data_IF_374467224420
#
_entry.id   IF_374467224420
#
_cell.length_a   1.000
_cell.length_b   1.000
_cell.length_c   1.000
_cell.angle_alpha   90.00
_cell.angle_beta   90.00
_cell.angle_gamma   90.00
#
_symmetry.space_group_name_H-M   'P 1'
#
loop_
_entity.id
_entity.type
_entity.pdbx_description
1 polymer ?
#
# COMPACT_ATOMS: atom_id res chain seq x y z
N UNK A 1 12.24 -5.99 30.99
CA UNK A 1 11.09 -6.59 30.86
C UNK A 1 10.71 -6.29 29.11
N UNK A 2 11.24 -7.23 28.29
CA UNK A 2 11.15 -6.64 26.90
C UNK A 2 9.39 -6.43 26.26
N UNK A 3 9.32 -5.83 25.61
CA UNK A 3 7.95 -5.36 25.43
C UNK A 3 7.14 -6.16 24.26
N UNK A 4 6.39 -6.71 24.81
CA UNK A 4 5.39 -8.07 24.16
C UNK A 4 4.90 -7.66 23.11
N UNK A 5 5.94 -7.71 21.58
CA UNK A 5 5.46 -7.66 20.64
C UNK A 5 3.84 -7.97 19.77
N UNK A 6 3.44 -9.33 19.98
CA UNK A 6 2.05 -9.80 20.11
C UNK A 6 1.25 -9.26 21.30
N UNK A 7 0.76 -8.23 21.81
CA UNK A 7 -0.09 -8.04 22.71
C UNK A 7 -1.42 -8.56 21.48
N UNK A 8 -2.76 -8.51 22.44
CA UNK A 8 -4.11 -8.67 21.30
C UNK A 8 -4.26 -7.12 20.96
N UNK A 9 -3.89 -5.87 21.71
CA UNK A 9 -4.53 -4.95 21.45
C UNK A 9 -3.27 -4.55 20.26
N UNK A 10 -1.98 -4.90 20.08
CA UNK A 10 -1.30 -4.54 18.82
C UNK A 10 -1.58 -5.76 17.48
N UNK A 11 -2.11 -6.85 17.73
CA UNK A 11 -2.61 -7.93 16.51
C UNK A 11 -3.98 -6.97 16.06
N UNK A 12 -4.80 -6.48 17.27
CA UNK A 12 -6.05 -5.70 16.43
C UNK A 12 -5.88 -4.83 16.12
N UNK A 13 -4.93 -3.72 16.22
CA UNK A 13 -4.41 -2.51 15.63
C UNK A 13 -3.74 -2.91 14.26
N UNK A 14 -2.51 -4.08 13.83
CA UNK A 14 -2.61 -4.29 12.81
C UNK A 14 -3.85 -4.99 11.68
N UNK A 15 -4.90 -5.60 12.36
CA UNK A 15 -5.92 -6.17 11.50
C UNK A 15 -6.31 -4.75 11.00
N UNK A 16 -6.48 -4.18 11.80
CA UNK A 16 -7.34 -2.73 11.14
C UNK A 16 -7.14 -2.12 9.91
N UNK A 17 -5.05 -1.78 10.19
CA UNK A 17 -4.49 -1.13 9.46
C UNK A 17 -4.67 -2.28 8.23
N UNK A 18 -4.52 -3.46 7.90
CA UNK A 18 -4.54 -3.76 6.81
C UNK A 18 -6.10 -4.12 6.25
N UNK A 19 -7.40 -3.61 7.14
CA UNK A 19 -8.43 -4.07 6.51
C UNK A 19 -8.55 -2.30 6.17
N UNK A 20 -8.10 -1.25 6.11
CA UNK A 20 -8.01 0.11 5.87
C UNK A 20 -7.52 0.28 4.57
N UNK A 21 -5.95 -0.87 4.63
CA UNK A 21 -5.82 -0.54 3.30
C UNK A 21 -6.32 -1.23 2.55
N UNK A 22 -7.14 -1.89 2.65
CA UNK A 22 -8.31 -2.77 1.64
C UNK A 22 -9.28 -2.09 1.09
N UNK A 23 -9.46 -1.23 2.45
CA UNK A 23 -10.45 -0.40 1.79
C UNK A 23 -10.69 0.80 1.07
N UNK A 24 -9.63 1.19 1.05
CA UNK A 24 -8.51 2.04 0.43
C UNK A 24 -9.07 1.40 -0.81
N UNK A 25 -7.96 0.53 -1.66
CA UNK A 25 -8.04 -0.12 -2.71
C UNK A 25 -8.87 -0.42 -2.98
N UNK A 26 -10.40 -0.71 -2.60
CA UNK A 26 -11.72 -0.69 -2.90
C UNK A 26 -11.98 0.20 -3.31
N UNK A 27 -11.68 1.52 -2.92
CA UNK A 27 -12.51 2.29 -2.78
C UNK A 27 -11.84 3.64 -4.28
N UNK A 28 -10.54 3.22 -4.61
CA UNK A 28 -9.75 3.75 -5.43
C UNK A 28 -10.53 2.93 -6.64
N UNK A 29 -10.27 1.63 -6.37
CA UNK A 29 -10.26 0.71 -7.78
C UNK A 29 -11.71 0.97 -8.16
N UNK A 30 -13.02 1.41 -7.42
CA UNK A 30 -14.56 1.10 -7.54
C UNK A 30 -14.43 2.68 -8.34
N UNK A 31 -13.72 3.63 -8.03
CA UNK A 31 -13.39 5.28 -8.55
C UNK A 31 -12.94 4.81 -10.08
N UNK A 32 -11.70 4.16 -10.58
CA UNK A 32 -11.56 3.87 -11.66
C UNK A 32 -12.02 2.99 -12.39
N UNK A 33 -13.12 2.27 -11.98
CA UNK A 33 -13.89 1.39 -13.09
C UNK A 33 -14.68 2.13 -13.92
N UNK A 34 -15.29 3.17 -13.59
CA UNK A 34 -15.81 3.92 -14.35
C UNK A 34 -15.09 4.58 -15.93
N UNK A 35 -13.73 4.46 -15.79
CA UNK A 35 -12.87 5.01 -16.40
C UNK A 35 -12.43 3.75 -17.50
N UNK A 36 -12.61 2.70 -16.82
CA UNK A 36 -12.49 1.07 -17.60
C UNK A 36 -13.71 0.91 -17.89
N UNK A 37 -15.04 1.23 -17.79
CA UNK A 37 -16.05 0.41 -18.41
C UNK A 37 -16.48 1.63 -19.56
N UNK A 38 -16.61 2.83 -19.62
CA UNK A 38 -16.11 3.96 -20.36
C UNK A 38 -15.22 4.80 -21.12
N UNK A 39 -14.00 4.16 -21.06
CA UNK A 39 -12.90 4.36 -22.19
C UNK A 39 -13.32 4.66 -23.54
N UNK A 40 -12.77 5.43 -24.00
CA UNK A 40 -12.98 6.13 -25.25
C UNK A 40 -11.47 6.51 -25.97
N UNK A 41 -11.17 5.71 -26.92
CA UNK A 41 -10.06 5.60 -27.74
C UNK A 41 -9.86 7.30 -28.37
N UNK A 42 -10.84 7.84 -28.45
CA UNK A 42 -10.63 9.38 -29.22
C UNK A 42 -10.28 10.51 -28.33
N UNK A 43 -10.08 10.00 -27.37
CA UNK A 43 -9.64 10.66 -25.85
C UNK A 43 -7.98 10.19 -25.50
N UNK A 44 -7.01 9.54 -26.44
CA UNK A 44 -5.76 9.15 -26.30
C UNK A 44 -6.01 7.77 -25.23
N UNK A 45 -4.82 7.65 -25.18
CA UNK A 45 -4.16 5.96 -25.54
C UNK A 45 -4.94 5.81 -23.69
N UNK A 46 -5.23 4.39 -23.79
CA UNK A 46 -5.59 3.82 -22.57
C UNK A 46 -4.54 3.52 -21.55
N UNK A 47 -5.20 3.82 -20.10
CA UNK A 47 -3.98 4.62 -18.62
C UNK A 47 -3.24 5.63 -18.97
N UNK A 48 -3.42 6.12 -20.09
CA UNK A 48 -2.34 7.72 -20.86
C UNK A 48 -3.20 8.52 -19.10
N UNK A 49 -2.23 9.73 -19.28
CA UNK A 49 -3.16 10.58 -18.11
C UNK A 49 -4.07 11.23 -19.59
N UNK A 50 -3.63 11.70 -20.53
CA UNK A 50 -4.18 12.41 -21.10
C UNK A 50 -6.14 11.74 -21.87
N UNK A 51 -6.26 10.88 -21.51
CA UNK A 51 -7.25 10.23 -22.01
C UNK A 51 -8.59 10.74 -20.96
N UNK A 52 -7.83 10.98 -19.83
CA UNK A 52 -8.63 10.91 -18.43
C UNK A 52 -9.03 12.38 -17.92
N UNK A 53 -10.41 11.92 -17.32
CA UNK A 53 -11.22 13.31 -16.31
C UNK A 53 -10.31 13.54 -15.65
N UNK A 54 -10.52 15.16 -14.98
CA UNK A 54 -10.33 15.29 -13.43
C UNK A 54 -10.47 14.29 -12.63
N UNK A 55 -11.03 14.02 -12.72
CA UNK A 55 -11.41 13.09 -11.30
C UNK A 55 -10.53 11.40 -11.68
N UNK A 56 -10.72 11.04 -12.58
CA UNK A 56 -9.96 9.88 -13.58
C UNK A 56 -8.50 10.03 -12.97
N UNK A 57 -8.27 11.32 -12.93
CA UNK A 57 -6.57 11.41 -12.82
C UNK A 57 -6.15 11.20 -11.48
N UNK A 58 -6.81 11.92 -10.76
CA UNK A 58 -6.85 12.62 -9.87
C UNK A 58 -7.15 10.81 -8.59
N UNK A 59 -7.60 9.98 -9.18
CA UNK A 59 -7.96 8.81 -8.38
C UNK A 59 -6.81 7.99 -9.01
N UNK A 60 -6.43 7.99 -10.69
CA UNK A 60 -5.29 7.38 -11.01
C UNK A 60 -4.19 7.35 -10.26
N UNK A 61 -3.37 9.26 -9.98
CA UNK A 61 -2.60 9.35 -9.51
C UNK A 61 -2.76 9.20 -7.62
N UNK A 62 -3.78 8.98 -6.97
CA UNK A 62 -4.00 8.72 -5.99
C UNK A 62 -3.73 7.01 -5.07
N UNK A 63 -4.11 6.16 -6.06
CA UNK A 63 -3.75 4.67 -6.46
C UNK A 63 -2.22 4.74 -6.66
N UNK A 64 -1.38 5.25 -7.65
CA UNK A 64 0.01 5.37 -7.49
C UNK A 64 0.54 5.55 -6.39
N UNK A 65 0.21 6.37 -5.93
CA UNK A 65 0.81 7.19 -4.48
C UNK A 65 0.58 6.24 -3.17
N UNK A 66 -0.44 5.42 -3.38
CA UNK A 66 -1.11 4.56 -2.47
C UNK A 66 -0.10 3.48 -2.52
N UNK A 67 0.28 2.78 -3.98
CA UNK A 67 0.91 2.01 -3.84
C UNK A 67 2.69 2.10 -3.58
N UNK A 68 3.02 3.31 -3.54
CA UNK A 68 4.11 3.88 -3.07
C UNK A 68 4.64 4.15 -1.74
N UNK A 69 3.63 4.43 -1.17
CA UNK A 69 3.26 4.37 0.36
C UNK A 69 3.75 2.74 0.84
N UNK A 70 2.84 1.70 0.37
CA UNK A 70 2.67 0.28 0.86
C UNK A 70 4.09 -0.25 0.31
N UNK A 71 4.71 0.56 -0.34
CA UNK A 71 6.12 0.08 -1.08
C UNK A 71 7.08 0.25 -0.07
N UNK A 72 7.55 1.60 0.34
CA UNK A 72 7.49 2.21 1.49
C UNK A 72 8.02 1.18 2.93
N UNK A 73 6.21 1.00 3.52
CA UNK A 73 6.51 0.52 4.21
C UNK A 73 6.71 -0.91 4.24
N UNK A 74 6.49 -1.80 3.79
CA UNK A 74 6.83 -3.21 3.20
C UNK A 74 8.60 -3.31 3.15
N UNK A 75 9.21 -2.22 2.61
CA UNK A 75 10.69 -2.18 2.75
C UNK A 75 11.29 -1.75 3.91
N UNK A 76 10.51 -0.81 4.62
CA UNK A 76 10.87 -0.58 6.06
C UNK A 76 10.84 -2.11 6.85
N UNK A 77 9.13 -2.36 7.01
CA UNK A 77 9.17 -3.41 7.17
C UNK A 77 10.48 -4.66 7.39
N UNK A 78 10.58 -4.75 6.31
CA UNK A 78 11.75 -6.18 5.92
C UNK A 78 13.03 -5.56 6.54
N UNK A 79 13.52 -4.47 6.16
CA UNK A 79 14.83 -3.67 6.57
C UNK A 79 14.92 -4.17 8.02
N UNK A 80 13.37 -3.76 8.68
CA UNK A 80 13.85 -4.13 10.29
C UNK A 80 13.75 -5.37 10.71
N UNK A 81 13.21 -6.67 9.96
CA UNK A 81 13.25 -8.02 10.14
C UNK A 81 14.90 -8.66 9.66
N UNK A 82 15.23 -7.86 8.64
CA UNK A 82 16.73 -8.27 8.56
C UNK A 82 17.51 -8.08 9.46
N UNK A 83 17.78 -6.67 10.16
CA UNK A 83 18.28 -5.80 11.36
C UNK A 83 18.64 -6.63 12.47
N UNK A 84 16.74 -7.36 13.12
CA UNK A 84 16.69 -7.59 14.04
C UNK A 84 17.54 -9.33 14.07
N UNK A 85 17.38 -9.70 13.05
CA UNK A 85 17.98 -11.16 12.66
C UNK A 85 18.84 -11.11 12.76
N UNK A 86 20.07 -10.40 11.97
CA UNK A 86 21.46 -10.10 12.06
C UNK A 86 22.26 -9.72 13.59
N UNK A 87 21.18 -8.99 14.05
CA UNK A 87 21.66 -8.74 15.61
C UNK A 87 21.51 -9.88 16.82
N UNK A 88 20.59 -10.66 16.83
CA UNK A 88 20.37 -11.59 16.97
C UNK A 88 21.28 -13.18 16.96
N UNK A 89 21.49 -13.11 15.80
CA UNK A 89 23.08 -13.99 15.45
C UNK A 89 24.29 -13.49 15.41
N UNK A 90 24.42 -12.34 16.07
CA UNK A 90 26.18 -11.28 16.57
C UNK A 90 26.09 -11.79 18.15
N UNK A 91 24.53 -12.22 18.59
CA UNK A 91 24.80 -12.26 20.09
C UNK A 91 24.80 -13.62 20.34
N UNK A 92 24.89 -14.60 19.06
CA UNK A 92 24.60 -16.11 19.69
C UNK A 92 26.42 -16.05 19.07
N UNK A 93 27.20 -15.36 18.04
CA UNK A 93 28.19 -15.97 18.30
C UNK A 93 29.36 -15.11 19.07
N UNK A 94 29.09 -14.33 20.51
CA UNK A 94 30.08 -13.75 20.83
C UNK A 94 29.57 -14.75 22.80
#
# INVERSE_FOLDING_TARGET
MGKKIFTIKNVTIGIGLIMLDLAIYVVLGLMLMDYDDFYDESKGEYWSLASMTTSQKATYIGLNIWNIINILIIGYIVYRIIKIVKNNVLQHRV
#
